data_IF_681495278995
#
_entry.id   IF_681495278995
#
_cell.length_a   1.000
_cell.length_b   1.000
_cell.length_c   1.000
_cell.angle_alpha   90.00
_cell.angle_beta   90.00
_cell.angle_gamma   90.00
#
_symmetry.space_group_name_H-M   'P 1'
#
loop_
_entity.id
_entity.type
_entity.pdbx_description
1 polymer ?
#
# COMPACT_ATOMS: atom_id res chain seq x y z
N UNK A 1 38.60 -51.10 -8.63
CA UNK A 1 38.17 -50.19 -9.73
C UNK A 1 37.27 -48.92 -9.18
N UNK A 2 36.71 -48.32 -7.91
CA UNK A 2 35.79 -47.94 -7.41
C UNK A 2 36.88 -46.44 -7.07
N UNK A 3 38.44 -46.65 -6.93
CA UNK A 3 38.79 -45.32 -6.44
C UNK A 3 39.22 -44.55 -7.30
N UNK A 4 39.77 -44.53 -8.76
CA UNK A 4 40.08 -43.68 -9.78
C UNK A 4 39.01 -42.48 -9.95
N UNK A 5 37.73 -42.85 -9.96
CA UNK A 5 36.69 -42.13 -9.96
C UNK A 5 36.44 -41.22 -8.84
N UNK A 6 36.70 -41.07 -7.53
CA UNK A 6 36.83 -40.05 -6.16
C UNK A 6 37.94 -39.41 -6.51
N UNK A 7 38.52 -39.60 -6.69
CA UNK A 7 40.25 -38.84 -7.16
C UNK A 7 39.78 -37.37 -7.91
N UNK A 8 39.10 -38.10 -9.38
CA UNK A 8 39.04 -37.07 -10.61
C UNK A 8 37.97 -36.09 -9.75
N UNK A 9 37.07 -36.60 -8.75
CA UNK A 9 35.70 -35.62 -8.98
C UNK A 9 36.20 -34.47 -7.75
N UNK A 10 37.54 -34.74 -6.81
CA UNK A 10 37.69 -33.76 -5.93
C UNK A 10 38.81 -33.08 -6.64
N UNK A 11 39.63 -33.44 -7.58
CA UNK A 11 40.42 -32.72 -8.45
C UNK A 11 39.70 -31.62 -9.34
N UNK A 12 38.41 -31.89 -9.82
CA UNK A 12 37.62 -31.19 -10.70
C UNK A 12 36.90 -30.55 -9.60
N UNK A 13 36.56 -30.47 -8.30
CA UNK A 13 35.75 -29.61 -7.31
C UNK A 13 36.75 -28.48 -6.85
N UNK A 14 37.73 -29.08 -6.53
CA UNK A 14 38.89 -28.21 -6.42
C UNK A 14 39.42 -27.01 -7.47
N UNK A 15 39.62 -27.39 -8.79
CA UNK A 15 39.89 -26.48 -10.11
C UNK A 15 38.73 -25.80 -10.18
N UNK A 16 37.42 -26.30 -9.97
CA UNK A 16 36.18 -25.23 -9.94
C UNK A 16 36.58 -24.38 -8.97
N UNK A 17 36.33 -24.55 -7.36
CA UNK A 17 36.68 -23.58 -6.10
C UNK A 17 38.18 -22.64 -6.29
N UNK A 18 39.05 -22.68 -6.99
CA UNK A 18 40.51 -21.93 -7.03
C UNK A 18 39.65 -21.09 -8.15
N UNK A 19 38.95 -21.68 -9.70
CA UNK A 19 38.80 -20.56 -10.57
C UNK A 19 37.20 -19.37 -10.06
N UNK A 20 36.49 -20.64 -9.32
CA UNK A 20 35.19 -19.07 -8.71
C UNK A 20 36.15 -18.37 -7.55
N UNK A 21 37.49 -18.63 -6.84
CA UNK A 21 37.98 -17.80 -6.16
C UNK A 21 38.59 -16.36 -6.53
N UNK A 22 39.05 -17.07 -7.99
CA UNK A 22 39.92 -15.86 -8.69
C UNK A 22 39.09 -15.05 -9.18
N UNK A 23 37.82 -15.61 -10.20
CA UNK A 23 36.76 -14.90 -10.67
C UNK A 23 36.32 -13.89 -9.76
N UNK A 24 36.03 -14.27 -8.12
CA UNK A 24 35.22 -13.29 -7.55
C UNK A 24 36.39 -12.37 -7.05
N UNK A 25 37.82 -12.51 -6.83
CA UNK A 25 38.74 -11.40 -6.31
C UNK A 25 38.83 -10.70 -7.69
N UNK A 26 39.03 -11.08 -8.64
CA UNK A 26 38.89 -10.16 -9.86
C UNK A 26 37.46 -9.03 -10.28
N UNK A 27 36.03 -9.74 -9.91
CA UNK A 27 35.31 -9.05 -9.61
C UNK A 27 34.68 -7.99 -8.77
N UNK A 28 35.67 -8.88 -7.40
CA UNK A 28 35.45 -7.63 -6.36
C UNK A 28 36.78 -6.44 -6.67
N UNK A 29 37.46 -6.37 -7.49
CA UNK A 29 39.25 -5.44 -8.00
C UNK A 29 38.07 -4.62 -8.92
N UNK A 30 37.07 -4.55 -9.18
CA UNK A 30 36.30 -4.03 -10.50
C UNK A 30 35.13 -3.71 -10.60
N UNK A 31 34.67 -2.45 -10.19
CA UNK A 31 33.78 -1.77 -9.55
C UNK A 31 32.43 -2.25 -10.55
N UNK A 32 32.60 -2.23 -11.69
CA UNK A 32 31.93 -2.68 -12.38
C UNK A 32 32.09 -3.67 -13.45
N UNK A 33 32.30 -4.89 -12.60
CA UNK A 33 32.71 -6.30 -13.22
C UNK A 33 31.07 -6.92 -13.49
N UNK A 34 31.53 -7.44 -15.29
CA UNK A 34 29.75 -8.21 -15.92
C UNK A 34 28.84 -8.64 -14.67
N UNK A 35 29.80 -9.23 -13.81
CA UNK A 35 28.27 -9.89 -12.60
C UNK A 35 27.43 -9.09 -11.42
N UNK A 36 28.19 -7.51 -11.30
CA UNK A 36 27.86 -6.05 -10.54
C UNK A 36 26.88 -5.79 -11.60
N UNK A 37 26.76 -5.54 -12.76
CA UNK A 37 25.95 -5.08 -13.73
C UNK A 37 24.66 -5.88 -14.42
N UNK A 38 24.99 -7.13 -13.98
CA UNK A 38 24.14 -8.08 -14.08
C UNK A 38 22.96 -7.49 -12.85
N UNK A 39 23.87 -7.91 -11.94
CA UNK A 39 22.88 -7.86 -10.56
C UNK A 39 22.20 -5.79 -10.29
N UNK A 40 22.79 -5.34 -11.14
CA UNK A 40 22.56 -3.71 -10.74
C UNK A 40 20.79 -3.96 -12.31
N UNK A 41 21.12 -4.57 -13.06
CA UNK A 41 20.13 -4.64 -13.88
C UNK A 41 18.48 -5.34 -13.64
N UNK A 42 19.12 -6.29 -12.91
CA UNK A 42 17.84 -7.12 -12.14
C UNK A 42 17.15 -6.06 -10.83
N UNK A 43 17.59 -5.51 -10.36
CA UNK A 43 17.56 -4.11 -9.13
C UNK A 43 16.38 -3.34 -9.81
N UNK A 44 17.31 -2.92 -11.57
CA UNK A 44 16.54 -1.79 -11.90
C UNK A 44 14.87 -2.27 -12.51
N UNK A 45 15.24 -3.93 -12.94
CA UNK A 45 13.55 -4.57 -13.24
C UNK A 45 12.87 -4.20 -12.59
N UNK A 46 13.56 -4.97 -10.98
CA UNK A 46 12.30 -4.82 -9.56
C UNK A 46 12.06 -3.85 -9.85
N UNK A 47 12.77 -2.42 -9.68
CA UNK A 47 12.54 -0.94 -9.26
C UNK A 47 11.28 -0.82 -9.86
N UNK A 48 11.23 -1.12 -11.23
CA UNK A 48 10.79 -0.72 -12.71
C UNK A 48 9.16 -1.17 -12.41
N UNK A 49 9.18 -2.39 -11.94
CA UNK A 49 8.10 -3.40 -11.74
C UNK A 49 7.24 -2.85 -10.40
N UNK A 50 8.04 -2.15 -9.23
CA UNK A 50 7.68 -1.54 -7.84
C UNK A 50 7.12 -0.21 -8.01
N UNK A 51 7.82 0.33 -9.39
CA UNK A 51 7.62 2.12 -9.46
C UNK A 51 5.98 1.80 -10.68
N UNK A 52 5.91 0.56 -11.42
CA UNK A 52 4.12 0.47 -12.04
C UNK A 52 3.24 0.01 -11.03
N UNK A 53 3.67 -0.59 -10.23
CA UNK A 53 2.60 -1.29 -8.93
C UNK A 53 2.51 0.17 -7.99
N UNK A 54 3.43 0.87 -7.42
CA UNK A 54 3.27 2.25 -6.51
C UNK A 54 2.70 3.29 -7.33
N UNK A 55 2.48 4.02 -8.87
CA UNK A 55 2.56 4.93 -8.81
C UNK A 55 1.11 4.53 -10.18
N UNK A 56 0.79 3.52 -10.44
CA UNK A 56 -0.03 3.16 -11.39
C UNK A 56 0.20 3.80 -12.77
N UNK A 57 0.99 4.30 -13.01
CA UNK A 57 1.42 4.65 -14.74
C UNK A 57 1.14 3.69 -15.47
N UNK A 58 0.98 4.09 -17.08
CA UNK A 58 0.94 3.48 -17.93
C UNK A 58 2.46 2.78 -18.49
N UNK A 59 2.33 1.54 -18.95
CA UNK A 59 3.79 1.08 -19.28
C UNK A 59 4.44 2.12 -20.48
N UNK A 60 3.48 2.86 -21.34
CA UNK A 60 3.86 3.83 -22.48
C UNK A 60 4.57 4.76 -21.48
N UNK A 61 4.12 5.70 -20.50
CA UNK A 61 4.39 6.60 -19.74
C UNK A 61 5.58 6.24 -19.15
N UNK A 62 6.03 5.14 -18.34
CA UNK A 62 6.56 4.54 -17.52
C UNK A 62 8.21 4.05 -18.94
N UNK A 63 7.79 4.13 -20.19
CA UNK A 63 9.15 3.98 -20.80
C UNK A 63 9.54 5.31 -21.65
N UNK A 64 8.64 6.24 -21.67
CA UNK A 64 8.80 7.53 -22.11
C UNK A 64 9.67 7.92 -21.23
N UNK A 65 9.70 8.08 -19.73
CA UNK A 65 10.18 8.62 -18.77
C UNK A 65 11.61 9.41 -18.97
N UNK A 66 12.27 10.68 -18.79
CA UNK A 66 13.20 11.28 -19.14
C UNK A 66 13.91 11.30 -17.74
N UNK A 67 15.22 11.20 -17.28
CA UNK A 67 15.69 11.67 -15.63
C UNK A 67 16.27 12.91 -15.78
N UNK A 68 16.27 13.75 -16.64
CA UNK A 68 16.33 14.91 -16.23
C UNK A 68 14.72 16.06 -16.21
N UNK A 69 14.03 15.42 -16.06
CA UNK A 69 12.74 16.01 -16.01
C UNK A 69 12.61 15.43 -14.55
N UNK A 70 13.07 15.06 -13.31
CA UNK A 70 12.69 14.93 -11.82
C UNK A 70 12.99 15.58 -11.61
N UNK A 71 11.67 16.89 -11.29
CA UNK A 71 11.88 17.95 -10.74
C UNK A 71 11.43 17.01 -9.10
N UNK A 72 12.41 18.45 -7.85
CA UNK A 72 11.56 17.98 -6.12
C UNK A 72 10.48 17.91 -6.12
N UNK A 73 9.93 16.96 -5.34
CA UNK A 73 9.29 16.32 -4.60
C UNK A 73 8.07 17.20 -4.35
N UNK A 74 6.90 17.90 -4.66
CA UNK A 74 6.39 19.07 -3.77
C UNK A 74 4.82 17.85 -2.73
N UNK A 75 4.97 18.48 -1.71
CA UNK A 75 4.07 17.90 -1.01
C UNK A 75 2.72 18.12 -1.38
N UNK A 76 2.46 16.85 -2.15
CA UNK A 76 0.43 16.68 -2.48
C UNK A 76 -0.53 16.46 -1.55
N UNK A 77 -0.12 15.97 -0.33
CA UNK A 77 -0.77 15.28 0.38
C UNK A 77 0.00 14.67 1.80
N UNK A 78 -0.21 14.74 3.27
CA UNK A 78 0.60 14.36 5.06
C UNK A 78 1.33 12.91 4.01
N UNK A 79 0.47 12.18 3.39
CA UNK A 79 1.33 10.50 2.97
C UNK A 79 1.50 10.70 1.69
N UNK A 80 1.51 11.24 0.75
CA UNK A 80 1.89 11.33 -0.60
C UNK A 80 2.86 12.45 -1.32
N UNK A 81 3.60 12.41 -2.16
CA UNK A 81 4.51 13.34 -2.88
C UNK A 81 4.23 13.23 -4.47
N UNK A 82 3.94 14.22 -5.12
CA UNK A 82 3.66 14.61 -6.44
C UNK A 82 5.12 14.75 -6.86
N UNK A 83 5.50 13.88 -7.59
CA UNK A 83 6.98 14.44 -8.74
C UNK A 83 6.26 14.48 -10.25
N UNK A 84 6.83 15.68 -10.60
CA UNK A 84 6.92 15.92 -11.96
C UNK A 84 7.85 15.46 -12.67
N UNK A 85 7.14 14.86 -13.92
CA UNK A 85 8.07 14.91 -15.04
C UNK A 85 7.36 15.07 -16.58
N UNK A 86 8.82 14.72 -17.65
CA UNK A 86 8.17 15.31 -18.67
C UNK A 86 8.08 14.03 -19.62
N UNK A 87 7.03 13.23 -20.24
CA UNK A 87 6.89 12.52 -21.20
C UNK A 87 6.48 12.57 -22.63
N UNK A 88 7.25 12.64 -23.60
CA UNK A 88 6.66 13.44 -25.20
C UNK A 88 6.05 14.81 -25.17
N UNK A 89 7.07 15.51 -24.33
CA UNK A 89 6.74 17.09 -24.67
C UNK A 89 5.74 17.15 -23.46
N UNK A 90 4.89 17.40 -22.69
CA UNK A 90 3.84 17.08 -21.98
C UNK A 90 4.17 16.95 -20.48
N UNK A 91 3.77 17.58 -19.98
CA UNK A 91 4.45 17.93 -18.17
C UNK A 91 2.82 16.99 -17.47
N UNK A 92 3.88 15.77 -16.76
CA UNK A 92 2.72 14.84 -16.54
C UNK A 92 3.32 14.57 -14.82
N UNK A 93 2.30 14.48 -14.03
CA UNK A 93 3.22 13.99 -12.51
C UNK A 93 2.52 12.83 -12.13
N UNK A 94 3.41 12.44 -10.89
CA UNK A 94 2.96 10.61 -10.94
C UNK A 94 3.22 11.03 -9.00
N UNK A 95 2.69 10.58 -8.76
CA UNK A 95 1.76 9.98 -6.78
C UNK A 95 2.91 8.98 -6.50
N UNK A 96 3.62 9.48 -5.12
CA UNK A 96 3.84 8.06 -4.80
C UNK A 96 4.16 8.61 -3.41
N UNK A 97 3.44 7.24 -2.25
CA UNK A 97 3.97 7.41 -1.12
C UNK A 97 5.37 7.92 -0.26
N UNK A 98 4.93 8.64 0.69
CA UNK A 98 6.21 8.38 1.62
C UNK A 98 7.00 7.53 1.73
N UNK A 99 6.72 6.11 2.26
CA UNK A 99 7.29 4.94 2.07
C UNK A 99 8.25 4.92 0.81
N UNK A 100 7.92 4.76 0.00
CA UNK A 100 8.77 4.63 -1.58
C UNK A 100 9.45 5.53 -1.88
N UNK A 101 9.89 6.71 -1.03
CA UNK A 101 10.66 7.88 -1.55
C UNK A 101 12.16 6.93 -1.50
N UNK A 102 12.44 6.31 -0.14
CA UNK A 102 13.61 5.74 0.11
C UNK A 102 13.90 5.01 -1.21
N UNK A 103 13.30 4.37 -1.51
CA UNK A 103 13.09 2.70 -2.37
C UNK A 103 13.64 4.22 -4.19
N UNK A 104 12.86 5.35 -3.87
CA UNK A 104 13.49 5.87 -5.38
C UNK A 104 14.74 5.97 -5.36
N UNK A 105 15.18 6.90 -4.13
CA UNK A 105 16.42 7.33 -3.61
C UNK A 105 17.91 6.74 -4.21
N UNK A 106 17.19 5.17 -3.66
CA UNK A 106 18.16 4.06 -4.00
C UNK A 106 18.31 3.81 -5.39
N UNK A 107 17.81 3.94 -6.07
CA UNK A 107 17.33 3.34 -7.33
C UNK A 107 17.92 4.96 -8.19
N UNK A 108 17.69 5.87 -7.66
CA UNK A 108 17.94 6.59 -8.42
C UNK A 108 19.83 7.11 -8.19
N UNK A 109 20.39 6.95 -7.43
CA UNK A 109 21.87 6.33 -7.23
C UNK A 109 22.47 5.12 -7.61
N UNK A 110 21.53 4.23 -7.91
CA UNK A 110 22.14 2.95 -9.04
C UNK A 110 22.23 3.38 -10.63
N UNK A 111 21.54 4.13 -10.68
CA UNK A 111 21.13 4.33 -12.01
C UNK A 111 22.49 5.49 -12.38
N UNK A 112 22.80 6.38 -11.65
CA UNK A 112 23.90 7.50 -11.40
C UNK A 112 25.01 6.80 -11.70
N UNK A 113 25.22 5.54 -10.90
CA UNK A 113 26.26 4.63 -10.81
C UNK A 113 26.65 3.94 -12.12
N UNK A 114 25.75 3.42 -12.90
CA UNK A 114 25.24 2.70 -14.12
C UNK A 114 25.55 3.54 -15.41
N UNK A 115 24.94 5.04 -15.62
CA UNK A 115 25.00 6.08 -16.12
C UNK A 115 26.46 6.57 -16.98
N UNK A 116 26.87 6.75 -15.35
CA UNK A 116 28.10 7.62 -15.64
C UNK A 116 28.52 8.42 -16.66
N UNK A 117 28.85 8.76 -17.81
CA UNK A 117 29.33 9.35 -18.69
C UNK A 117 28.26 9.21 -19.99
N UNK A 118 28.06 8.22 -20.08
CA UNK A 118 27.09 7.18 -21.17
C UNK A 118 25.83 8.38 -21.46
N UNK A 119 25.67 9.10 -22.58
CA UNK A 119 24.40 9.69 -23.10
C UNK A 119 23.03 9.21 -23.34
N UNK A 120 22.53 8.76 -21.68
CA UNK A 120 20.99 7.80 -21.50
C UNK A 120 20.07 8.76 -20.54
N UNK A 121 19.58 9.62 -21.17
CA UNK A 121 18.46 10.12 -21.01
C UNK A 121 17.33 9.50 -20.37
N UNK A 122 16.91 8.25 -20.79
CA UNK A 122 16.03 7.09 -20.17
C UNK A 122 16.08 7.14 -18.34
N UNK A 123 14.52 7.98 -17.86
CA UNK A 123 14.69 7.70 -16.50
C UNK A 123 15.22 5.95 -15.95
N UNK A 124 14.02 5.37 -16.83
CA UNK A 124 14.65 3.46 -16.76
C UNK A 124 15.01 2.95 -17.71
N UNK A 125 16.02 2.10 -17.54
CA UNK A 125 17.10 1.42 -18.05
C UNK A 125 17.55 0.34 -17.97
N UNK A 126 18.05 -0.57 -18.49
CA UNK A 126 18.72 -1.82 -18.42
C UNK A 126 19.88 -2.33 -19.12
N UNK A 127 20.81 -3.14 -18.52
CA UNK A 127 22.06 -3.38 -19.70
C UNK A 127 21.55 -4.94 -20.43
N UNK A 128 21.77 -4.41 -21.74
CA UNK A 128 21.83 -4.73 -23.20
C UNK A 128 22.03 -6.57 -22.98
N UNK A 129 21.25 -7.54 -23.38
CA UNK A 129 21.20 -8.78 -23.52
C UNK A 129 21.94 -9.05 -24.69
N UNK A 130 22.56 -10.26 -25.07
CA UNK A 130 23.22 -11.30 -26.56
C UNK A 130 23.92 -9.87 -27.41
N UNK A 131 23.09 -9.64 -28.57
CA UNK A 131 24.19 -8.78 -29.64
C UNK A 131 24.43 -6.93 -28.79
N UNK A 132 23.94 -6.30 -27.42
CA UNK A 132 24.23 -5.31 -27.06
C UNK A 132 24.51 -5.86 -25.58
N UNK A 133 25.10 -6.93 -25.07
CA UNK A 133 25.43 -7.38 -24.10
C UNK A 133 26.55 -6.25 -23.25
N UNK A 134 26.13 -5.65 -22.32
CA UNK A 134 27.12 -4.56 -21.91
C UNK A 134 26.92 -3.61 -21.83
N UNK A 135 26.58 -2.77 -22.88
CA UNK A 135 25.53 -1.74 -23.35
C UNK A 135 24.35 -0.86 -22.31
N UNK A 136 24.22 0.09 -22.10
CA UNK A 136 22.81 0.47 -21.90
C UNK A 136 21.80 0.68 -22.46
N UNK A 137 20.63 0.30 -22.42
CA UNK A 137 19.42 0.37 -23.35
C UNK A 137 18.32 0.99 -22.20
N UNK A 138 17.31 1.84 -23.59
CA UNK A 138 15.86 2.14 -22.86
C UNK A 138 15.83 0.96 -21.97
N UNK A 139 15.16 0.92 -20.93
CA UNK A 139 13.60 -0.40 -20.76
C UNK A 139 12.97 -0.65 -22.00
N UNK A 140 13.27 -1.85 -21.93
CA UNK A 140 12.34 -2.70 -23.15
C UNK A 140 10.76 -2.95 -23.02
N UNK A 141 10.03 -3.15 -23.59
CA UNK A 141 8.53 -2.69 -23.75
C UNK A 141 8.00 -4.42 -22.65
N UNK A 142 8.83 -5.48 -22.52
CA UNK A 142 8.92 -6.60 -22.66
C UNK A 142 9.25 -7.11 -21.01
N UNK A 143 9.90 -5.87 -20.34
CA UNK A 143 10.87 -5.87 -19.61
C UNK A 143 10.26 -6.75 -18.06
N UNK A 144 8.62 -6.43 -17.85
CA UNK A 144 8.10 -7.57 -17.01
C UNK A 144 8.31 -9.46 -17.40
N UNK A 145 8.26 -9.57 -18.76
CA UNK A 145 8.18 -10.71 -18.53
C UNK A 145 9.51 -11.37 -18.97
N UNK A 146 10.56 -10.30 -18.95
CA UNK A 146 12.22 -10.87 -18.40
C UNK A 146 12.68 -10.46 -17.00
N UNK A 147 11.81 -9.88 -16.73
CA UNK A 147 11.97 -9.72 -14.94
C UNK A 147 11.39 -11.16 -14.52
N UNK A 148 10.18 -11.59 -14.70
CA UNK A 148 9.51 -12.65 -14.18
C UNK A 148 10.36 -14.35 -14.70
N UNK A 149 11.02 -14.13 -15.89
CA UNK A 149 11.73 -15.48 -16.56
C UNK A 149 12.81 -15.61 -15.99
N UNK A 150 13.33 -14.27 -15.30
CA UNK A 150 14.85 -13.98 -14.72
C UNK A 150 14.28 -14.59 -12.87
N UNK A 151 13.24 -14.29 -12.45
CA UNK A 151 12.89 -14.76 -11.06
C UNK A 151 12.61 -16.48 -11.35
N UNK A 152 12.26 -16.65 -12.49
CA UNK A 152 12.58 -17.97 -12.52
C UNK A 152 13.52 -18.75 -12.07
N UNK A 153 14.66 -18.74 -13.34
CA UNK A 153 15.50 -19.11 -13.07
C UNK A 153 16.43 -18.94 -11.73
N UNK A 154 16.01 -18.19 -10.66
CA UNK A 154 16.12 -18.25 -9.14
C UNK A 154 15.34 -19.07 -8.78
N UNK A 155 14.54 -19.46 -8.85
CA UNK A 155 13.73 -20.43 -7.92
C UNK A 155 12.44 -19.74 -7.49
N UNK A 156 12.42 -18.55 -7.65
CA UNK A 156 11.25 -17.53 -7.80
C UNK A 156 9.65 -17.32 -8.53
N UNK A 157 8.71 -18.24 -8.32
CA UNK A 157 7.90 -18.58 -9.26
C UNK A 157 6.73 -17.16 -8.70
N UNK A 158 6.41 -16.49 -9.38
CA UNK A 158 5.43 -15.09 -8.85
C UNK A 158 4.05 -15.60 -10.34
N UNK A 159 2.62 -15.03 -10.08
CA UNK A 159 1.76 -14.81 -10.99
C UNK A 159 2.72 -13.91 -12.28
N UNK A 160 1.97 -14.30 -13.38
CA UNK A 160 2.53 -13.21 -14.38
C UNK A 160 1.27 -11.98 -14.49
N UNK A 161 2.09 -11.20 -13.36
CA UNK A 161 0.61 -10.05 -13.63
C UNK A 161 1.61 -8.84 -14.77
N UNK A 162 0.54 -8.29 -15.29
CA UNK A 162 1.23 -7.68 -16.47
C UNK A 162 0.89 -5.94 -16.35
N UNK A 163 1.72 -4.86 -16.74
CA UNK A 163 1.67 -3.44 -16.49
C UNK A 163 0.15 -3.03 -16.04
N UNK A 164 -0.65 -3.39 -17.35
CA UNK A 164 -2.28 -3.21 -17.29
C UNK A 164 -2.94 -3.67 -16.44
N UNK A 165 -2.71 -5.13 -15.93
CA UNK A 165 -3.27 -5.59 -14.47
C UNK A 165 -2.66 -5.15 -13.04
N UNK A 166 -1.39 -4.87 -12.84
CA UNK A 166 -1.05 -3.52 -12.00
C UNK A 166 -1.51 -1.99 -11.65
N UNK A 167 -1.86 -1.74 -12.96
CA UNK A 167 -2.83 -0.58 -13.27
C UNK A 167 -4.20 -0.72 -12.20
N UNK A 168 -4.58 -1.60 -12.69
CA UNK A 168 -6.25 -1.44 -12.85
C UNK A 168 -6.06 -2.14 -11.36
N UNK A 169 -5.44 -3.00 -10.54
CA UNK A 169 -5.45 -3.30 -9.51
C UNK A 169 -4.80 -2.35 -8.60
N UNK A 170 -4.16 -1.17 -8.51
CA UNK A 170 -3.70 0.10 -7.91
C UNK A 170 -4.89 0.99 -8.08
N UNK A 171 -5.50 0.93 -9.30
CA UNK A 171 -6.88 1.95 -9.18
C UNK A 171 -7.89 1.29 -8.47
N UNK A 172 -8.38 -0.02 -8.30
CA UNK A 172 -8.99 -0.93 -7.46
C UNK A 172 -9.09 -0.70 -5.93
N UNK A 173 -7.82 -0.74 -6.07
CA UNK A 173 -6.84 -0.35 -3.93
C UNK A 173 -7.52 1.06 -4.12
N UNK A 174 -6.86 2.36 -5.02
CA UNK A 174 -7.25 3.82 -4.50
C UNK A 174 -8.84 4.19 -4.43
N UNK A 175 -9.17 3.02 -5.25
CA UNK A 175 -10.85 3.55 -5.20
C UNK A 175 -11.56 3.22 -3.75
N UNK A 176 -11.13 1.92 -3.75
CA UNK A 176 -11.30 1.16 -2.25
C UNK A 176 -10.94 1.72 -0.65
N UNK A 177 -9.81 2.22 -1.20
CA UNK A 177 -8.87 3.38 -0.27
C UNK A 177 -9.10 4.21 0.29
N UNK A 178 -9.71 5.22 -0.82
CA UNK A 178 -9.56 7.11 -1.11
C UNK A 178 -10.61 7.46 -1.60
N UNK A 179 -11.64 6.59 -2.11
CA UNK A 179 -13.12 6.90 -2.94
C UNK A 179 -12.66 7.50 -4.48
N UNK A 180 -14.04 7.05 -5.53
CA UNK A 180 -13.63 7.47 -6.60
C UNK A 180 -12.77 9.25 -6.97
N UNK A 181 -13.35 9.94 -6.38
CA UNK A 181 -12.90 10.95 -6.68
C UNK A 181 -10.90 11.24 -6.31
N UNK A 182 -10.74 10.90 -5.48
CA UNK A 182 -9.22 10.68 -4.65
C UNK A 182 -8.26 9.96 -5.62
N UNK A 183 -8.85 8.35 -6.06
CA UNK A 183 -8.23 7.28 -6.99
C UNK A 183 -8.33 8.13 -8.30
N UNK A 184 -8.87 8.99 -8.81
CA UNK A 184 -8.74 9.77 -9.83
C UNK A 184 -7.96 10.74 -10.47
N UNK A 185 -7.52 11.65 -9.30
CA UNK A 185 -5.95 12.64 -9.26
C UNK A 185 -4.86 11.56 -9.11
N UNK A 186 -4.68 10.89 -8.09
CA UNK A 186 -3.90 9.89 -7.77
C UNK A 186 -3.03 9.03 -8.91
N UNK A 187 -4.46 8.72 -10.05
CA UNK A 187 -4.03 7.93 -11.14
C UNK A 187 -4.12 8.87 -12.02
N UNK A 188 -3.72 10.09 -12.07
CA UNK A 188 -4.36 10.87 -13.11
C UNK A 188 -4.96 10.82 -14.19
N UNK A 189 -6.32 10.84 -14.10
CA UNK A 189 -7.42 10.32 -15.05
C UNK A 189 -8.86 10.87 -14.57
N UNK A 190 -9.59 10.96 -15.35
CA UNK A 190 -11.20 11.66 -14.64
C UNK A 190 -11.51 11.16 -13.98
N UNK A 191 -12.85 11.56 -12.85
CA UNK A 191 -13.72 10.87 -12.46
C UNK A 191 -14.25 9.93 -12.88
N UNK A 192 -15.02 10.27 -14.15
CA UNK A 192 -15.87 9.24 -14.55
C UNK A 192 -14.97 8.03 -15.21
N UNK A 193 -13.63 8.02 -15.35
CA UNK A 193 -12.98 7.11 -15.36
C UNK A 193 -12.80 6.08 -14.21
N UNK A 194 -12.48 6.66 -13.35
CA UNK A 194 -12.61 6.25 -11.79
C UNK A 194 -13.77 5.26 -11.46
N UNK A 195 -15.29 5.91 -11.84
CA UNK A 195 -16.29 5.57 -11.65
C UNK A 195 -16.72 4.57 -12.45
N UNK A 196 -16.16 4.23 -13.60
CA UNK A 196 -16.29 3.09 -14.68
C UNK A 196 -15.45 1.49 -14.13
N UNK A 197 -14.53 2.20 -13.26
CA UNK A 197 -13.67 0.91 -12.68
C UNK A 197 -14.47 0.52 -11.53
N UNK A 198 -15.08 1.59 -10.55
CA UNK A 198 -16.06 1.03 -9.45
C UNK A 198 -17.13 0.58 -10.17
N UNK A 199 -18.13 0.69 -10.93
CA UNK A 199 -19.50 0.19 -12.10
C UNK A 199 -18.78 -1.12 -12.42
N UNK A 200 -17.86 -0.85 -13.43
CA UNK A 200 -17.58 -2.32 -13.91
C UNK A 200 -17.34 -3.79 -12.89
N UNK A 201 -16.67 -3.41 -11.38
CA UNK A 201 -16.73 -4.41 -10.86
C UNK A 201 -17.74 -4.58 -10.42
N UNK A 202 -18.77 -4.25 -10.43
CA UNK A 202 -20.19 -4.30 -9.56
C UNK A 202 -21.30 -3.99 -9.82
N UNK A 203 -22.27 -4.48 -11.53
CA UNK A 203 -22.95 -3.75 -11.71
C UNK A 203 -24.36 -4.71 -11.11
N UNK A 204 -24.07 -5.83 -10.90
CA UNK A 204 -24.93 -6.91 -10.34
C UNK A 204 -24.65 -6.69 -8.95
N UNK A 205 -23.97 -6.80 -8.23
CA UNK A 205 -23.51 -6.71 -6.28
C UNK A 205 -23.74 -5.11 -6.02
N UNK A 206 -23.76 -4.32 -6.35
CA UNK A 206 -23.68 -2.76 -6.26
C UNK A 206 -25.30 -2.53 -6.24
N UNK A 207 -26.06 -2.83 -6.98
CA UNK A 207 -27.07 -2.84 -6.66
C UNK A 207 -28.11 -3.33 -5.34
N UNK A 208 -27.89 -4.27 -5.08
CA UNK A 208 -28.35 -5.29 -4.26
C UNK A 208 -27.57 -4.75 -2.74
N UNK A 209 -26.25 -4.36 -2.72
CA UNK A 209 -25.27 -3.67 -1.99
C UNK A 209 -25.76 -2.36 -1.51
N UNK A 210 -26.09 -1.81 -2.28
CA UNK A 210 -26.40 0.05 -2.51
C UNK A 210 -27.70 -0.29 -1.48
N UNK A 211 -28.37 -0.30 -1.80
CA UNK A 211 -30.03 -0.86 -0.63
C UNK A 211 -29.23 -1.37 0.61
N UNK A 212 -28.96 -2.67 0.74
CA UNK A 212 -28.20 -3.18 1.79
C UNK A 212 -27.26 -1.69 2.34
N UNK A 213 -26.36 -1.41 2.13
CA UNK A 213 -25.77 -0.33 2.87
C UNK A 213 -26.50 0.69 3.00
N UNK A 214 -27.05 1.62 2.37
CA UNK A 214 -28.01 2.54 2.58
C UNK A 214 -29.22 2.14 4.25
N UNK A 215 -29.99 0.61 4.28
CA UNK A 215 -30.47 0.37 4.82
C UNK A 215 -29.66 0.22 6.38
N UNK A 216 -28.51 -0.70 6.27
CA UNK A 216 -27.45 -0.54 7.03
C UNK A 216 -26.80 0.38 7.82
N UNK A 217 -26.68 1.65 6.78
CA UNK A 217 -26.21 3.40 7.52
C UNK A 217 -27.22 4.10 8.49
N UNK A 218 -28.63 3.54 8.02
CA UNK A 218 -29.67 4.24 8.50
C UNK A 218 -29.91 3.40 9.98
N UNK A 219 -29.84 1.78 9.84
CA UNK A 219 -30.13 1.12 11.21
C UNK A 219 -28.89 1.66 12.35
N UNK A 220 -27.53 1.93 11.55
CA UNK A 220 -26.19 1.91 12.51
C UNK A 220 -25.98 3.08 13.40
N UNK A 221 -27.15 4.17 12.81
CA UNK A 221 -26.64 5.74 13.01
C UNK A 221 -27.87 6.46 13.42
N UNK A 222 -28.56 6.37 15.17
CA UNK A 222 -29.01 6.77 16.10
C UNK A 222 -29.23 7.99 16.10
N UNK A 223 -30.48 8.64 15.91
CA UNK A 223 -31.28 9.97 16.54
C UNK A 223 -30.64 9.79 17.71
N UNK A 224 -29.94 11.65 18.38
CA UNK A 224 -29.81 12.27 19.42
C UNK A 224 -31.59 11.94 20.27
N UNK A 225 -31.32 11.17 21.24
CA UNK A 225 -32.05 10.47 22.21
C UNK A 225 -33.27 8.96 22.29
N UNK A 226 -32.58 8.68 21.04
CA UNK A 226 -33.39 7.21 20.20
C UNK A 226 -32.54 6.24 20.98
N UNK A 227 -32.69 5.48 22.11
CA UNK A 227 -32.13 4.22 22.73
C UNK A 227 -33.05 3.24 22.91
N UNK A 228 -32.66 1.98 21.40
CA UNK A 228 -33.42 1.04 21.36
C UNK A 228 -33.37 0.27 23.00
N UNK A 229 -34.06 -0.23 23.52
CA UNK A 229 -34.79 -0.85 24.78
C UNK A 229 -33.75 -2.01 24.97
N UNK A 230 -33.67 -1.94 26.25
CA UNK A 230 -32.22 -2.78 26.62
C UNK A 230 -31.05 -2.82 25.93
N UNK A 231 -30.46 -1.63 25.52
CA UNK A 231 -29.41 -1.26 24.64
C UNK A 231 -28.00 -1.28 26.01
N UNK A 232 -26.95 -1.56 25.84
CA UNK A 232 -25.59 -1.13 26.74
C UNK A 232 -24.88 -0.43 25.84
N UNK A 233 -24.13 0.24 26.71
CA UNK A 233 -23.01 1.34 26.18
C UNK A 233 -21.72 0.34 26.00
N UNK A 234 -20.87 0.77 24.80
CA UNK A 234 -19.73 0.46 24.44
C UNK A 234 -18.59 0.90 24.65
N UNK A 235 -17.22 0.60 24.14
CA UNK A 235 -16.00 1.54 23.94
C UNK A 235 -16.15 2.37 22.27
N UNK A 236 -16.63 2.24 21.74
CA UNK A 236 -17.26 2.92 20.32
C UNK A 236 -18.56 3.41 20.37
N UNK A 237 -19.40 2.97 20.88
CA UNK A 237 -20.93 3.61 20.71
C UNK A 237 -22.33 2.67 21.61
N UNK A 238 -22.46 2.37 21.17
CA UNK A 238 -24.02 1.55 21.72
C UNK A 238 -23.95 -0.05 20.98
N UNK A 239 -24.68 -1.11 22.11
CA UNK A 239 -25.04 -2.67 21.60
C UNK A 239 -26.79 -2.59 22.12
N UNK A 240 -26.70 -3.04 21.01
CA UNK A 240 -28.62 -3.50 20.95
C UNK A 240 -29.04 -4.98 21.49
N UNK A 241 -27.92 -6.08 21.32
CA UNK A 241 -28.45 -7.35 21.48
C UNK A 241 -26.78 -8.12 21.93
N UNK A 242 -26.55 -8.08 23.47
CA UNK A 242 -25.45 -8.42 24.07
C UNK A 242 -25.00 -10.04 23.59
N UNK A 243 -24.01 -10.59 23.40
CA UNK A 243 -23.72 -11.64 23.09
C UNK A 243 -24.45 -12.43 22.04
N UNK A 244 -25.05 -11.57 21.12
CA UNK A 244 -25.29 -12.21 19.46
C UNK A 244 -24.50 -11.00 18.43
N UNK A 245 -22.99 -11.50 18.41
CA UNK A 245 -22.67 -10.84 17.40
C UNK A 245 -22.99 -11.59 16.15
N UNK A 246 -23.60 -10.51 15.21
CA UNK A 246 -23.67 -10.78 13.70
C UNK A 246 -23.27 -10.08 12.62
N UNK A 247 -22.25 -10.52 11.66
CA UNK A 247 -21.79 -9.98 10.85
C UNK A 247 -22.82 -8.67 10.15
N UNK A 248 -22.03 -7.46 9.98
CA UNK A 248 -23.09 -6.34 8.75
C UNK A 248 -23.19 -6.94 7.45
N UNK A 249 -22.47 -7.47 7.20
CA UNK A 249 -22.36 -8.19 5.70
C UNK A 249 -22.01 -9.35 5.69
N UNK A 250 -22.24 -10.07 4.39
CA UNK A 250 -21.85 -11.65 3.89
C UNK A 250 -20.11 -11.76 4.24
N UNK A 251 -19.45 -11.30 4.02
CA UNK A 251 -17.57 -10.90 4.49
C UNK A 251 -17.34 -9.82 5.23
N UNK A 252 -16.80 -9.93 6.01
CA UNK A 252 -16.37 -8.51 6.97
C UNK A 252 -14.56 -9.25 7.34
N UNK A 253 -14.12 -8.10 7.09
CA UNK A 253 -12.62 -7.83 7.35
C UNK A 253 -12.28 -8.60 8.41
N UNK A 254 -13.17 -8.19 9.57
CA UNK A 254 -12.50 -7.98 10.97
C UNK A 254 -14.25 -9.20 11.64
N UNK A 255 -14.24 -10.69 12.32
CA UNK A 255 -14.84 -11.11 12.69
C UNK A 255 -15.38 -10.58 13.53
N UNK A 256 -17.21 -10.44 13.76
CA UNK A 256 -17.71 -9.50 14.97
C UNK A 256 -17.66 -10.74 16.22
N UNK A 257 -16.55 -9.91 17.33
CA UNK A 257 -16.93 -10.72 18.99
C UNK A 257 -17.49 -9.67 19.81
N UNK A 258 -18.09 -10.23 20.71
CA UNK A 258 -18.52 -9.42 22.06
C UNK A 258 -17.16 -8.80 22.88
N UNK A 259 -15.72 -9.15 22.96
CA UNK A 259 -14.47 -9.21 23.55
C UNK A 259 -13.40 -8.34 23.14
N UNK A 260 -13.77 -8.07 21.98
CA UNK A 260 -12.93 -6.66 20.98
C UNK A 260 -13.76 -5.81 20.54
N UNK A 261 -13.23 -4.52 20.58
CA UNK A 261 -13.39 -3.19 20.24
C UNK A 261 -13.65 -3.25 18.78
N UNK A 262 -12.78 -3.88 18.03
CA UNK A 262 -12.70 -4.06 16.98
C UNK A 262 -13.84 -4.84 16.24
N UNK A 263 -13.96 -5.54 16.86
CA UNK A 263 -15.43 -6.76 16.65
C UNK A 263 -16.47 -6.24 16.47
N UNK A 264 -16.84 -5.38 17.98
CA UNK A 264 -18.11 -4.63 17.68
C UNK A 264 -18.43 -3.57 16.27
N UNK A 265 -17.15 -2.78 16.00
CA UNK A 265 -17.65 -2.03 15.03
C UNK A 265 -18.17 -2.56 13.39
N UNK A 266 -18.02 -4.14 13.31
CA UNK A 266 -18.31 -4.92 12.03
C UNK A 266 -19.43 -5.73 12.80
N UNK A 267 -19.98 -5.69 13.71
CA UNK A 267 -21.24 -6.40 13.99
C UNK A 267 -22.63 -5.58 14.08
N UNK A 268 -23.34 -6.17 13.59
CA UNK A 268 -24.97 -5.86 12.92
C UNK A 268 -25.73 -5.54 14.26
N UNK A 269 -25.76 -5.68 15.30
CA UNK A 269 -25.85 -5.06 16.81
C UNK A 269 -25.10 -3.73 16.49
N UNK A 270 -24.35 -3.43 16.81
CA UNK A 270 -23.44 -2.25 17.14
C UNK A 270 -24.60 -1.06 16.29
N UNK A 271 -24.35 0.05 16.87
CA UNK A 271 -25.52 1.49 16.75
C UNK A 271 -24.24 2.41 17.52
N UNK A 272 -24.34 3.87 16.85
CA UNK A 272 -23.62 4.48 17.09
C UNK A 272 -24.86 6.07 17.08
N UNK A 273 -24.63 6.86 18.40
CA UNK A 273 -25.48 8.20 18.41
C UNK A 273 -24.83 9.32 17.93
N UNK A 274 -25.53 10.33 16.91
CA UNK A 274 -25.10 11.55 16.69
C UNK A 274 -25.08 12.69 17.97
N UNK A 275 -24.10 12.04 18.81
CA UNK A 275 -23.93 13.16 19.97
C UNK A 275 -22.79 12.83 20.07
N UNK A 276 -22.09 14.01 21.01
CA UNK A 276 -20.51 14.35 21.80
C UNK A 276 -19.91 13.08 22.48
N UNK A 277 -20.58 12.46 22.78
CA UNK A 277 -20.28 11.21 23.66
C UNK A 277 -19.40 10.17 22.53
N UNK A 278 -20.09 9.42 21.71
CA UNK A 278 -19.90 8.49 20.88
C UNK A 278 -18.92 9.09 19.65
N UNK A 279 -19.65 10.58 19.41
CA UNK A 279 -18.17 10.86 18.46
C UNK A 279 -16.95 11.09 18.93
N UNK A 280 -16.87 11.04 20.68
CA UNK A 280 -15.81 11.13 21.42
C UNK A 280 -14.93 9.63 21.55
N UNK A 281 -15.72 8.94 21.85
CA UNK A 281 -15.18 7.18 21.61
C UNK A 281 -14.56 6.98 20.52
N UNK A 282 -15.24 7.87 19.11
CA UNK A 282 -14.69 7.24 18.12
C UNK A 282 -13.62 7.36 17.45
N UNK A 283 -13.24 8.84 17.85
CA UNK A 283 -12.47 9.35 17.52
C UNK A 283 -10.75 9.47 18.43
N UNK A 284 -11.09 8.83 19.49
CA UNK A 284 -10.43 8.41 20.39
C UNK A 284 -9.93 6.83 20.24
N UNK A 285 -10.52 6.28 19.91
CA UNK A 285 -10.16 4.83 19.01
C UNK A 285 -9.44 4.87 18.18
N UNK A 286 -9.64 5.78 16.81
CA UNK A 286 -8.83 6.53 15.86
C UNK A 286 -7.47 6.49 16.50
N UNK A 287 -7.15 7.20 17.12
CA UNK A 287 -6.02 8.02 17.78
C UNK A 287 -5.26 6.89 18.23
N UNK A 288 -5.76 6.17 19.26
CA UNK A 288 -5.08 4.78 19.74
C UNK A 288 -4.36 4.28 18.79
N UNK A 289 -5.53 3.40 17.61
CA UNK A 289 -5.25 2.88 16.83
C UNK A 289 -4.35 3.43 15.70
N UNK A 290 -4.49 4.76 15.57
CA UNK A 290 -3.39 5.39 14.73
C UNK A 290 -1.97 5.59 15.61
N UNK A 291 -1.94 5.34 16.80
CA UNK A 291 -0.62 5.21 17.33
C UNK A 291 -0.44 3.85 17.61
N UNK A 292 -0.64 2.62 17.77
CA UNK A 292 -0.42 1.56 18.19
C UNK A 292 0.38 0.66 16.62
N UNK A 293 -0.67 1.25 15.65
CA UNK A 293 -0.78 0.79 14.33
C UNK A 293 0.87 1.65 13.46
N UNK A 294 1.19 2.63 14.48
CA UNK A 294 2.34 2.80 14.25
C UNK A 294 3.80 1.97 14.14
N UNK A 295 3.31 0.85 15.14
CA UNK A 295 4.56 -0.07 15.54
C UNK A 295 4.41 -1.37 14.66
N UNK A 296 3.71 -1.28 14.10
CA UNK A 296 3.10 -3.02 13.32
C UNK A 296 4.39 -3.60 12.56
N UNK A 297 4.98 -4.60 12.49
CA UNK A 297 6.12 -5.21 12.39
C UNK A 297 5.82 -5.15 10.57
N UNK A 298 4.85 -5.30 10.43
CA UNK A 298 4.64 -5.28 8.83
C UNK A 298 3.34 -4.82 8.02
N UNK A 299 3.62 -4.10 6.68
CA UNK A 299 2.34 -3.65 6.28
C UNK A 299 1.34 -4.68 6.02
N UNK A 300 1.62 -5.92 5.94
CA UNK A 300 0.38 -6.73 6.00
C UNK A 300 -0.56 -6.57 6.80
N UNK A 301 -0.52 -7.32 8.11
CA UNK A 301 -0.39 -7.08 9.54
C UNK A 301 -1.42 -5.35 9.96
N UNK A 302 -0.83 -4.41 9.14
CA UNK A 302 -1.32 -3.24 9.92
C UNK A 302 -2.52 -3.18 8.38
N UNK A 303 -2.41 -3.44 7.29
CA UNK A 303 -3.26 -3.49 6.26
C UNK A 303 -5.08 -4.14 6.45
N UNK A 304 -4.55 -5.87 7.29
CA UNK A 304 -5.33 -6.66 7.22
C UNK A 304 -6.31 -6.44 8.32
N UNK A 305 -5.82 -5.77 9.80
CA UNK A 305 -6.83 -5.26 11.34
C UNK A 305 -6.96 -4.05 11.21
N UNK A 306 -5.99 -2.98 11.71
CA UNK A 306 -5.71 -2.08 11.62
C UNK A 306 -6.46 -0.76 10.71
N UNK A 307 -6.07 -1.02 9.23
CA UNK A 307 -6.26 -0.28 8.20
C UNK A 307 -8.25 -0.28 7.96
N UNK A 308 -8.71 -1.53 8.20
CA UNK A 308 -9.89 -1.94 8.10
C UNK A 308 -10.85 -0.97 9.17
N UNK A 309 -10.52 -0.86 10.44
CA UNK A 309 -10.74 -1.14 11.76
C UNK A 309 -10.89 1.14 11.94
N UNK A 310 -9.66 1.63 11.26
CA UNK A 310 -9.37 2.79 10.98
C UNK A 310 -10.39 3.33 9.55
N UNK A 311 -10.77 2.95 8.48
CA UNK A 311 -11.78 2.88 7.59
C UNK A 311 -13.26 3.00 8.04
N UNK A 312 -13.26 2.13 8.91
CA UNK A 312 -15.37 1.80 9.49
C UNK A 312 -15.14 3.14 10.41
N UNK A 313 -14.08 3.51 11.23
CA UNK A 313 -14.76 4.53 11.97
C UNK A 313 -14.60 5.83 11.00
N UNK A 314 -14.02 6.02 9.90
CA UNK A 314 -13.57 7.07 8.91
C UNK A 314 -15.07 7.18 8.30
N UNK A 315 -15.79 5.88 8.36
CA UNK A 315 -16.89 5.98 7.77
C UNK A 315 -18.32 6.35 8.27
N UNK A 316 -17.99 5.88 9.94
CA UNK A 316 -18.92 6.74 10.70
C UNK A 316 -18.78 7.93 11.09
N UNK A 317 -17.65 8.67 11.36
CA UNK A 317 -17.88 9.80 11.23
C UNK A 317 -17.65 10.76 9.97
N UNK A 318 -17.81 10.38 9.15
CA UNK A 318 -18.35 11.14 7.78
C UNK A 318 -19.85 11.25 8.06
N UNK A 319 -20.60 9.90 7.88
CA UNK A 319 -21.81 9.94 8.49
C UNK A 319 -22.14 10.90 9.54
N UNK A 320 -21.47 11.20 10.51
CA UNK A 320 -21.64 12.07 11.38
C UNK A 320 -22.31 13.38 10.88
N UNK A 321 -20.23 14.15 10.22
CA UNK A 321 -20.49 15.15 9.91
C UNK A 321 -21.45 15.19 9.07
N UNK A 322 -22.28 14.61 8.14
CA UNK A 322 -23.15 15.05 7.83
C UNK A 322 -24.36 15.96 8.03
N UNK A 323 -24.48 15.31 9.39
CA UNK A 323 -25.31 15.82 10.78
C UNK A 323 -24.70 17.00 11.28
N UNK A 324 -23.87 16.96 12.01
CA UNK A 324 -23.45 18.23 12.60
C UNK A 324 -21.68 18.18 12.77
N UNK A 325 -21.16 18.52 11.42
CA UNK A 325 -20.02 18.97 10.97
C UNK A 325 -18.96 19.53 12.12
N UNK A 326 -19.76 20.31 12.25
CA UNK A 326 -19.16 21.69 13.58
C UNK A 326 -18.61 20.87 15.14
N UNK A 327 -20.01 20.01 15.20
CA UNK A 327 -19.82 19.04 16.67
C UNK A 327 -18.58 18.12 16.45
N UNK A 328 -18.12 17.30 15.48
CA UNK A 328 -17.17 16.44 15.08
C UNK A 328 -16.48 17.16 15.10
N UNK A 329 -15.65 18.05 14.14
CA UNK A 329 -14.66 19.19 13.98
C UNK A 329 -14.12 19.37 15.52
N UNK A 330 -14.44 19.77 15.99
CA UNK A 330 -14.61 20.39 16.92
C UNK A 330 -13.95 19.27 18.44
N UNK A 331 -14.52 18.38 18.21
CA UNK A 331 -13.99 17.09 19.31
C UNK A 331 -13.03 16.28 18.31
N UNK A 332 -13.20 16.60 17.19
CA UNK A 332 -11.53 16.12 16.39
C UNK A 332 -10.63 16.77 16.51
N UNK A 333 -10.75 17.82 16.80
CA UNK A 333 -9.79 18.94 17.22
C UNK A 333 -9.28 18.63 18.49
N UNK A 334 -9.93 18.54 19.99
CA UNK A 334 -10.08 18.10 21.28
C UNK A 334 -9.06 17.06 21.39
N UNK A 335 -9.78 15.58 20.76
CA UNK A 335 -8.67 14.73 20.65
C UNK A 335 -7.62 14.35 19.81
N UNK A 336 -7.42 14.82 18.62
CA UNK A 336 -6.13 14.69 18.00
C UNK A 336 -4.77 15.65 17.85
N UNK A 337 -5.19 16.89 18.07
CA UNK A 337 -4.71 17.98 18.66
C UNK A 337 -4.21 18.23 20.05
N UNK A 338 -5.02 17.71 20.46
CA UNK A 338 -5.05 18.20 22.33
C UNK A 338 -5.21 17.24 23.10
N UNK A 339 -5.19 15.99 22.55
CA UNK A 339 -5.07 14.79 23.17
C UNK A 339 -5.83 14.32 24.16
N UNK A 340 -7.04 14.80 24.38
CA UNK A 340 -7.89 14.48 25.46
C UNK A 340 -8.98 13.31 24.83
N UNK A 341 -8.34 12.04 25.34
CA UNK A 341 -8.91 10.73 25.34
C UNK A 341 -10.61 10.75 26.19
N UNK A 342 -11.31 10.22 25.41
CA UNK A 342 -12.44 9.59 26.37
C UNK A 342 -11.89 8.50 27.28
N UNK A 343 -12.46 8.41 28.14
CA UNK A 343 -11.97 7.82 29.70
C UNK A 343 -11.91 6.70 29.13
N UNK A 344 -12.02 5.62 28.64
CA UNK A 344 -12.03 4.20 28.65
C UNK A 344 -10.40 4.33 27.56
N UNK A 345 -10.33 5.31 26.52
CA UNK A 345 -9.44 5.04 25.08
C UNK A 345 -7.84 5.61 26.35
N UNK A 346 -8.30 6.62 27.62
CA UNK A 346 -7.53 6.90 27.92
C UNK A 346 -6.50 5.87 29.08
N UNK A 347 -7.63 5.23 29.76
CA UNK A 347 -7.20 4.24 30.82
C UNK A 347 -6.78 2.90 29.83
N UNK A 348 -7.24 2.85 28.32
CA UNK A 348 -6.77 1.62 27.86
C UNK A 348 -5.49 1.86 27.26
N UNK A 349 -4.85 3.37 26.97
CA UNK A 349 -3.89 4.10 26.53
C UNK A 349 -2.50 3.70 27.34
N UNK A 350 -2.64 3.94 28.86
CA UNK A 350 -2.01 3.90 29.67
C UNK A 350 -1.92 2.43 30.24
N UNK A 351 -2.39 1.92 29.94
CA UNK A 351 -2.19 0.09 29.78
C UNK A 351 -1.43 0.08 28.76
N UNK A 352 -1.37 0.40 27.65
CA UNK A 352 -1.00 -0.31 26.50
C UNK A 352 0.99 0.50 26.81
N UNK A 353 1.17 1.28 27.17
CA UNK A 353 2.03 2.24 27.68
C UNK A 353 2.87 1.35 29.06
N UNK A 354 2.02 1.09 29.88
CA UNK A 354 2.41 0.15 30.70
C UNK A 354 3.08 -1.64 30.57
N UNK A 355 2.83 -1.68 29.21
CA UNK A 355 3.23 -2.68 28.83
C UNK A 355 4.56 -3.00 27.17
N UNK A 356 4.30 -1.95 27.20
CA UNK A 356 5.72 -1.02 26.52
C UNK A 356 4.86 -1.41 25.09
N UNK A 357 3.88 -1.63 24.48
CA UNK A 357 3.25 -1.86 23.31
C UNK A 357 2.72 -0.20 22.75
N UNK A 358 2.32 0.73 23.73
CA UNK A 358 2.09 1.95 23.09
C UNK A 358 3.14 2.90 23.11
#
# INVERSE_FOLDING_TARGET
MIEAGANSYRDRSGTIVRLTAKQLALANGDARAPIRRSHASMAILCFAALFLAETGVNLAQLLAMISSSLRDASVARQTFREVKYRAGGRDVTFTVSLGFMPKLKAYLALREYLVQDADCDALFMTVGRSAQRGQLVCLPPEFLVQLYDRLDTLGIVLPRITAGQWRVAKQDWAVSKHGPGVAARLMGHSVETALRSYSNGTDAAHKAEMGAFLASVEKTVLKIGEDPTGSIRSAVGVCIDFRKPGPIAASVTVKPDCRSTEGCLFCDQYRVHADAADIHKLLSCRHCVRLVSGRADSIEQYSSSFGAVLQRIDFLLDELRRRDAALVDQIEHDVDVEGNLDAFWSARLDQLYELGVA
#
